data_IF_227806038497
#
_entry.id   IF_227806038497
#
_cell.length_a   1.000
_cell.length_b   1.000
_cell.length_c   1.000
_cell.angle_alpha   90.00
_cell.angle_beta   90.00
_cell.angle_gamma   90.00
#
_symmetry.space_group_name_H-M   'P 1'
#
loop_
_entity.id
_entity.type
_entity.pdbx_description
1 polymer ?
#
# COMPACT_ATOMS: atom_id res chain seq x y z
N UNK A 1 16.96 7.56 -3.19
CA UNK A 1 17.48 7.25 -4.65
C UNK A 1 17.63 7.87 -5.77
N UNK A 2 18.51 7.61 -6.33
CA UNK A 2 19.07 8.59 -7.94
C UNK A 2 17.62 8.51 -8.68
N UNK A 3 17.48 9.43 -9.26
CA UNK A 3 16.50 9.37 -10.66
C UNK A 3 17.53 9.06 -11.63
N UNK A 4 16.97 8.29 -13.10
CA UNK A 4 17.16 8.13 -14.31
C UNK A 4 15.95 9.05 -15.46
N UNK A 5 17.01 10.12 -16.13
CA UNK A 5 15.92 10.60 -17.32
C UNK A 5 15.49 9.37 -18.29
N UNK A 6 14.47 9.11 -18.66
CA UNK A 6 13.93 8.94 -19.42
C UNK A 6 12.77 9.87 -20.31
N UNK A 7 12.76 9.63 -21.76
CA UNK A 7 12.06 10.42 -22.90
C UNK A 7 11.18 9.65 -23.24
N UNK A 8 9.93 9.63 -23.01
CA UNK A 8 8.63 9.22 -23.67
C UNK A 8 7.69 9.94 -24.75
N UNK A 9 7.57 9.30 -26.14
CA UNK A 9 6.34 10.19 -26.46
C UNK A 9 4.66 9.61 -25.94
N UNK A 10 3.77 10.45 -26.13
CA UNK A 10 2.46 10.47 -25.69
C UNK A 10 1.77 11.00 -26.99
N UNK A 11 0.66 10.62 -27.09
CA UNK A 11 -0.44 11.43 -27.61
C UNK A 11 -1.02 12.43 -27.38
N UNK A 12 -1.15 13.56 -27.78
CA UNK A 12 -0.90 14.71 -27.72
C UNK A 12 -2.73 14.56 -26.40
N UNK A 13 -3.75 14.24 -26.59
CA UNK A 13 -4.76 13.83 -25.93
C UNK A 13 -4.75 13.60 -24.54
N UNK A 14 -3.94 12.45 -24.79
CA UNK A 14 -3.18 11.71 -23.36
C UNK A 14 -2.51 12.29 -22.32
N UNK A 15 -1.99 13.29 -23.36
CA UNK A 15 -0.58 14.15 -22.43
C UNK A 15 -1.81 15.32 -21.44
N UNK A 16 -2.67 15.67 -22.57
CA UNK A 16 -3.39 16.78 -21.99
C UNK A 16 -4.34 16.53 -20.28
N UNK A 17 -5.09 15.29 -20.87
CA UNK A 17 -5.91 13.99 -20.05
C UNK A 17 -4.73 14.02 -18.92
N UNK A 18 -4.01 13.87 -18.68
CA UNK A 18 -2.69 13.66 -17.40
C UNK A 18 -2.61 14.98 -16.65
N UNK A 19 -1.79 15.74 -17.44
CA UNK A 19 -1.99 17.13 -17.18
C UNK A 19 -3.24 17.47 -16.05
N UNK A 20 -4.53 17.60 -16.87
CA UNK A 20 -5.63 18.05 -16.09
C UNK A 20 -5.94 17.39 -14.88
N UNK A 21 -5.82 16.01 -14.56
CA UNK A 21 -5.38 15.10 -13.80
C UNK A 21 -4.53 15.08 -12.32
N UNK A 22 -3.33 15.58 -13.28
CA UNK A 22 -2.08 16.30 -12.06
C UNK A 22 -2.86 17.48 -11.51
N UNK A 23 -3.20 18.54 -12.41
CA UNK A 23 -3.68 19.52 -11.80
C UNK A 23 -4.76 19.40 -10.52
N UNK A 24 -5.72 18.50 -10.71
CA UNK A 24 -7.00 18.03 -9.94
C UNK A 24 -6.23 17.57 -8.41
N UNK A 25 -5.42 16.63 -8.44
CA UNK A 25 -4.55 16.16 -7.92
C UNK A 25 -3.19 17.05 -7.00
N UNK A 26 -3.23 18.36 -7.52
CA UNK A 26 -1.89 19.08 -7.01
C UNK A 26 -0.69 18.50 -6.85
N UNK A 27 -0.65 17.80 -8.32
CA UNK A 27 1.08 17.38 -7.78
C UNK A 27 1.39 17.71 -9.47
N UNK A 28 2.75 17.34 -9.75
CA UNK A 28 3.20 17.30 -11.10
C UNK A 28 2.98 16.47 -12.14
N UNK A 29 2.80 16.48 -13.40
CA UNK A 29 2.73 15.29 -14.31
C UNK A 29 3.37 14.42 -14.11
N UNK A 30 4.66 14.77 -13.90
CA UNK A 30 6.19 13.68 -13.87
C UNK A 30 6.04 13.03 -12.27
N UNK A 31 5.18 13.28 -11.46
CA UNK A 31 4.83 12.47 -10.60
C UNK A 31 3.53 11.45 -10.50
N UNK A 32 2.70 12.41 -11.82
CA UNK A 32 1.34 11.35 -11.27
C UNK A 32 1.85 10.07 -12.04
N UNK A 33 2.97 10.34 -13.63
CA UNK A 33 3.77 9.30 -14.42
C UNK A 33 4.32 8.22 -13.36
N UNK A 34 5.16 8.73 -12.44
CA UNK A 34 5.73 8.04 -11.07
C UNK A 34 5.16 7.18 -10.30
N UNK A 35 3.46 7.71 -10.09
CA UNK A 35 2.84 7.06 -9.23
C UNK A 35 2.11 5.87 -10.25
N UNK A 36 1.66 5.94 -11.07
CA UNK A 36 1.14 5.06 -11.71
C UNK A 36 2.40 4.22 -12.31
N UNK A 37 3.24 4.38 -12.67
CA UNK A 37 4.22 3.49 -12.46
C UNK A 37 4.77 2.27 -11.82
N UNK A 38 4.61 2.83 -10.34
CA UNK A 38 4.90 1.97 -9.15
C UNK A 38 3.46 1.42 -9.24
N UNK A 39 2.20 1.62 -9.24
CA UNK A 39 1.08 1.20 -9.14
C UNK A 39 0.83 -0.28 -10.04
N UNK A 40 1.30 0.32 -11.42
CA UNK A 40 1.01 -0.97 -12.29
C UNK A 40 1.98 -2.08 -11.79
N UNK A 41 3.60 -1.68 -11.57
CA UNK A 41 4.83 -2.61 -10.92
C UNK A 41 4.39 -3.21 -10.16
N UNK A 42 3.34 -2.69 -8.41
CA UNK A 42 2.68 -3.26 -7.41
C UNK A 42 1.84 -3.92 -8.06
N UNK A 43 1.00 -4.44 -9.26
CA UNK A 43 0.20 -5.29 -9.32
C UNK A 43 0.83 -6.47 -9.75
N UNK A 44 2.21 -6.86 -9.64
CA UNK A 44 3.05 -7.90 -9.56
C UNK A 44 3.07 -8.37 -8.21
N UNK A 45 2.76 -8.14 -7.23
CA UNK A 45 3.09 -8.16 -5.79
C UNK A 45 3.36 -9.81 -5.67
N UNK A 46 3.98 -10.13 -5.53
CA UNK A 46 4.09 -11.75 -5.61
C UNK A 46 3.72 -12.18 -4.87
N UNK A 47 2.96 -13.59 -4.49
CA UNK A 47 2.57 -14.28 -3.03
C UNK A 47 3.38 -14.26 -2.12
N UNK A 48 4.58 -13.89 -1.93
CA UNK A 48 5.99 -13.57 -1.19
C UNK A 48 5.78 -12.99 -0.45
N UNK A 49 5.63 -11.54 -1.24
CA UNK A 49 4.89 -10.46 -0.33
C UNK A 49 4.01 -10.13 0.37
N UNK A 50 2.91 -11.01 0.39
CA UNK A 50 2.02 -11.48 1.58
C UNK A 50 2.89 -12.55 2.72
N UNK A 51 3.74 -13.20 1.93
CA UNK A 51 4.61 -13.77 3.23
C UNK A 51 5.44 -13.04 4.40
N UNK A 52 5.64 -11.77 3.60
CA UNK A 52 6.42 -10.46 4.63
C UNK A 52 5.72 -10.38 5.74
N UNK A 53 4.27 -10.46 5.73
CA UNK A 53 3.71 -10.43 7.02
C UNK A 53 3.76 -11.60 8.16
N UNK A 54 3.85 -12.69 7.64
CA UNK A 54 3.92 -14.03 8.40
C UNK A 54 4.81 -13.83 9.38
N UNK A 55 4.53 -13.82 10.82
CA UNK A 55 5.48 -13.83 11.90
C UNK A 55 6.17 -12.48 12.45
N UNK A 56 5.34 -11.94 11.93
CA UNK A 56 5.72 -9.80 12.74
C UNK A 56 4.91 -9.84 14.16
N UNK A 57 4.57 -11.16 14.48
CA UNK A 57 4.15 -10.71 15.67
C UNK A 57 4.24 -12.15 16.41
N UNK A 58 4.10 -12.25 17.62
CA UNK A 58 4.67 -13.34 18.64
C UNK A 58 4.11 -13.50 19.72
N UNK A 59 2.89 -13.94 19.81
CA UNK A 59 1.68 -13.97 21.16
C UNK A 59 2.01 -15.26 21.85
N UNK A 60 2.59 -16.78 21.44
CA UNK A 60 3.02 -17.56 22.37
C UNK A 60 1.71 -18.12 22.56
N UNK A 61 0.82 -18.08 21.55
CA UNK A 61 -0.51 -18.45 21.57
C UNK A 61 -1.14 -19.37 20.08
N UNK A 62 -1.36 -20.74 20.15
CA UNK A 62 -1.84 -21.34 19.08
C UNK A 62 -3.34 -21.18 18.55
N UNK A 63 -3.79 -20.81 18.97
CA UNK A 63 -5.34 -21.05 18.83
C UNK A 63 -6.23 -19.24 18.63
N UNK A 64 -4.73 -18.42 18.52
CA UNK A 64 -5.60 -16.82 18.23
C UNK A 64 -6.66 -16.83 16.78
N UNK A 65 -6.25 -17.16 15.71
CA UNK A 65 -6.93 -17.18 14.91
C UNK A 65 -8.48 -17.45 15.33
N UNK A 66 -9.30 -18.34 16.03
CA UNK A 66 -10.28 -19.36 15.86
C UNK A 66 -11.08 -17.96 17.76
N UNK A 67 -10.37 -17.82 18.40
CA UNK A 67 -10.63 -17.15 19.67
C UNK A 67 -10.33 -15.94 19.80
N UNK A 68 -10.30 -15.42 18.57
CA UNK A 68 -9.24 -13.76 18.49
C UNK A 68 -10.68 -12.58 19.30
N UNK A 69 -12.02 -13.03 19.19
CA UNK A 69 -12.95 -12.14 19.83
C UNK A 69 -12.69 -12.34 21.36
N UNK A 70 -12.47 -14.13 21.42
CA UNK A 70 -12.25 -13.70 23.19
C UNK A 70 -11.50 -13.40 24.14
N UNK A 71 -10.50 -13.23 23.63
CA UNK A 71 -8.78 -12.41 23.56
C UNK A 71 -9.13 -10.69 23.63
N UNK A 72 -9.85 -10.29 22.89
CA UNK A 72 -10.23 -9.44 22.58
C UNK A 72 -11.23 -8.54 23.78
N UNK A 73 -12.34 -9.43 23.99
CA UNK A 73 -13.10 -9.45 25.42
C UNK A 73 -12.10 -9.70 26.80
N UNK A 74 -10.91 -10.40 26.78
CA UNK A 74 -10.59 -10.77 28.12
C UNK A 74 -9.07 -9.11 27.91
N UNK A 75 -9.07 -8.72 27.25
CA UNK A 75 -7.96 -7.95 27.15
C UNK A 75 -8.36 -5.98 27.70
N UNK A 76 -9.96 -6.12 26.86
CA UNK A 76 -10.69 -5.13 27.02
C UNK A 76 -11.05 -4.75 28.48
N UNK A 77 -11.50 -6.44 29.30
CA UNK A 77 -11.94 -6.39 30.83
C UNK A 77 -10.87 -6.14 31.59
N UNK A 78 -9.64 -6.44 31.07
CA UNK A 78 -8.51 -6.35 32.01
C UNK A 78 -7.83 -5.18 32.10
N UNK A 79 -8.46 -4.05 30.81
CA UNK A 79 -7.96 -2.92 30.75
C UNK A 79 -8.75 -1.84 31.56
N UNK A 80 -10.25 -2.30 32.00
CA UNK A 80 -11.50 -1.40 32.40
C UNK A 80 -11.26 -1.43 34.12
N UNK A 81 -10.45 -2.56 34.24
CA UNK A 81 -10.43 -3.17 36.00
C UNK A 81 -9.04 -1.86 36.57
N UNK A 82 -8.25 -1.58 35.55
CA UNK A 82 -7.20 -0.67 36.00
C UNK A 82 -7.69 0.96 36.31
#
# INVERSE_FOLDING_TARGET
>A
MAKKRTQIYLDPEVHQRLKERAKEEGISLAELIRRMAKEYLRKEASPEDFLAIIGLGQSGKTDISEKHDDYLTQALSDENLR
#
